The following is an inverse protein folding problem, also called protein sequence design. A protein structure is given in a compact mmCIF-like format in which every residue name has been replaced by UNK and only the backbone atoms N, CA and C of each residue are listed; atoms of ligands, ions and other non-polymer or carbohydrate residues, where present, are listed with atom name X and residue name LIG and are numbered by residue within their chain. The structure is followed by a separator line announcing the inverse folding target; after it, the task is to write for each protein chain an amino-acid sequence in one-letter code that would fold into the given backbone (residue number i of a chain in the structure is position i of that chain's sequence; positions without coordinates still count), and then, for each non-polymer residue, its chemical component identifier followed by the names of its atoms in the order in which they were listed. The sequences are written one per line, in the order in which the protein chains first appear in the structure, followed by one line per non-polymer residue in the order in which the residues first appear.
data_IF_399955733736
#
_entry.id   IF_399955733736
#
_cell.length_a   1.000
_cell.length_b   1.000
_cell.length_c   1.000
_cell.angle_alpha   90.00
_cell.angle_beta   90.00
_cell.angle_gamma   90.00
#
_symmetry.space_group_name_H-M   'P 1'
#
loop_
_entity.id
_entity.type
_entity.pdbx_description
1 polymer ?
#
# COMPACT_ATOMS: atom_id res chain seq x y z
N UNK A 1 -70.18 36.01 -3.20
CA UNK A 1 -68.72 35.95 -3.70
C UNK A 1 -68.33 36.35 -2.03
N UNK A 2 -67.56 35.80 -1.89
CA UNK A 2 -66.40 35.20 -1.00
C UNK A 2 -65.37 36.33 -0.59
N UNK A 3 -64.79 37.35 0.11
CA UNK A 3 -63.86 38.24 0.16
C UNK A 3 -62.92 37.55 1.19
N UNK A 4 -61.97 36.37 0.54
CA UNK A 4 -61.01 36.26 1.47
C UNK A 4 -59.69 36.95 1.97
N UNK A 5 -60.07 37.30 3.28
CA UNK A 5 -59.30 38.35 4.11
C UNK A 5 -57.85 37.31 4.31
N UNK A 6 -56.86 37.35 3.98
CA UNK A 6 -55.48 36.68 3.92
C UNK A 6 -54.92 37.13 5.25
N UNK A 7 -54.54 35.90 5.86
CA UNK A 7 -54.07 36.61 7.31
C UNK A 7 -52.66 36.80 7.66
N UNK A 8 -52.65 38.48 8.12
CA UNK A 8 -51.34 38.84 8.24
C UNK A 8 -50.57 38.00 9.34
N UNK A 9 -48.94 37.84 8.94
CA UNK A 9 -48.79 36.75 10.49
C UNK A 9 -48.81 37.91 11.78
N UNK A 10 -49.16 36.69 12.67
CA UNK A 10 -49.38 37.13 14.14
C UNK A 10 -48.36 37.77 14.45
N UNK A 11 -48.11 39.10 15.20
CA UNK A 11 -47.43 40.09 15.63
C UNK A 11 -46.89 39.59 17.23
N UNK A 12 -45.35 39.15 16.75
CA UNK A 12 -44.37 38.50 17.43
C UNK A 12 -44.20 39.20 18.72
N UNK A 13 -44.40 38.72 20.03
CA UNK A 13 -44.10 39.56 21.31
C UNK A 13 -42.78 40.27 21.59
N UNK A 14 -42.84 41.07 22.39
CA UNK A 14 -41.81 42.17 22.80
C UNK A 14 -40.84 41.12 23.25
N UNK A 15 -41.26 39.82 23.86
CA UNK A 15 -39.48 39.37 24.37
C UNK A 15 -39.02 38.47 23.02
N UNK A 16 -39.89 37.92 22.16
CA UNK A 16 -39.21 37.32 20.95
C UNK A 16 -38.35 38.56 19.63
N UNK A 17 -38.71 39.52 19.79
CA UNK A 17 -38.04 40.61 19.11
C UNK A 17 -37.04 41.20 19.59
N UNK A 18 -37.21 40.83 20.73
CA UNK A 18 -35.88 41.60 21.88
C UNK A 18 -34.55 40.30 21.35
N UNK A 19 -34.76 38.57 21.67
CA UNK A 19 -34.02 37.59 21.25
C UNK A 19 -33.97 37.69 19.88
N UNK A 20 -34.05 37.93 18.94
CA UNK A 20 -34.01 38.10 18.01
C UNK A 20 -33.17 39.14 17.53
N UNK A 21 -33.56 40.49 17.98
CA UNK A 21 -32.23 41.32 17.51
C UNK A 21 -31.16 40.89 18.33
N UNK A 22 -30.93 40.05 19.75
CA UNK A 22 -29.63 39.46 20.16
C UNK A 22 -29.57 38.69 19.63
N UNK A 23 -29.84 37.55 18.85
CA UNK A 23 -29.52 37.07 17.70
C UNK A 23 -28.28 37.72 16.65
N UNK A 24 -29.22 38.87 16.19
CA UNK A 24 -28.89 39.24 14.70
C UNK A 24 -27.38 40.04 15.31
N UNK A 25 -27.60 40.99 16.13
CA UNK A 25 -26.29 41.57 17.00
C UNK A 25 -25.28 40.62 17.31
N UNK A 26 -25.21 39.38 17.74
CA UNK A 26 -23.83 38.17 17.76
C UNK A 26 -23.70 37.36 16.66
N UNK A 27 -24.78 37.14 15.52
CA UNK A 27 -24.38 36.66 14.13
C UNK A 27 -23.57 37.94 13.68
N UNK A 28 -23.67 39.28 13.29
CA UNK A 28 -23.43 40.70 12.95
C UNK A 28 -21.88 40.24 13.29
N UNK A 29 -21.81 40.85 14.37
CA UNK A 29 -20.35 40.70 15.43
C UNK A 29 -19.60 39.56 14.62
N UNK A 30 -19.72 38.07 14.66
CA UNK A 30 -19.15 37.12 14.38
C UNK A 30 -18.79 37.41 12.68
N UNK A 31 -19.80 38.10 11.84
CA UNK A 31 -19.02 38.58 10.58
C UNK A 31 -18.51 39.37 10.53
N UNK A 32 -18.24 40.08 11.42
CA UNK A 32 -17.40 41.35 11.44
C UNK A 32 -16.04 40.75 11.86
N UNK A 33 -16.03 39.83 13.39
CA UNK A 33 -14.48 39.45 13.72
C UNK A 33 -14.65 38.60 12.32
N UNK A 34 -15.24 37.86 12.36
CA UNK A 34 -14.64 37.22 10.62
C UNK A 34 -13.82 37.87 9.60
N UNK A 35 -14.31 38.36 8.84
CA UNK A 35 -13.97 39.45 8.14
C UNK A 35 -12.70 40.35 8.72
N UNK A 36 -12.72 40.90 9.74
CA UNK A 36 -11.21 41.28 10.56
C UNK A 36 -10.36 40.47 10.15
N UNK A 37 -10.57 39.51 10.90
CA UNK A 37 -9.19 38.03 10.80
C UNK A 37 -9.10 37.94 9.44
N UNK A 38 -9.88 37.91 8.71
CA UNK A 38 -9.45 37.53 7.37
C UNK A 38 -8.90 39.30 6.44
N UNK A 39 -9.17 40.21 6.88
CA UNK A 39 -8.58 41.23 6.76
C UNK A 39 -6.80 41.35 7.17
N UNK A 40 -6.76 41.12 8.73
CA UNK A 40 -5.55 40.95 9.32
C UNK A 40 -4.99 40.03 8.62
N UNK A 41 -5.06 38.96 7.96
CA UNK A 41 -4.71 37.90 7.57
C UNK A 41 -3.87 38.29 5.92
N UNK A 42 -4.52 39.26 5.15
CA UNK A 42 -4.51 40.08 4.26
C UNK A 42 -3.09 40.78 3.91
N UNK A 43 -3.14 41.30 5.18
CA UNK A 43 -2.36 42.42 5.28
C UNK A 43 -1.20 42.03 5.86
N UNK A 44 -0.82 40.77 6.25
CA UNK A 44 0.22 40.34 6.72
C UNK A 44 0.56 39.29 5.52
N UNK A 45 0.10 39.02 4.71
CA UNK A 45 -0.46 38.18 3.29
C UNK A 45 0.60 39.83 2.34
N UNK A 46 -0.04 40.74 2.60
CA UNK A 46 0.70 41.73 1.35
C UNK A 46 1.88 42.43 2.24
N UNK A 47 2.34 42.04 3.54
CA UNK A 47 3.35 42.69 3.73
C UNK A 47 4.66 42.21 2.93
N UNK A 48 5.24 43.33 2.28
CA UNK A 48 6.48 42.97 1.43
C UNK A 48 7.94 42.30 1.86
N UNK A 49 8.02 42.35 3.30
CA UNK A 49 8.98 41.40 3.90
C UNK A 49 8.43 39.88 4.24
N UNK A 50 7.32 40.05 4.85
CA UNK A 50 7.06 38.42 4.81
C UNK A 50 6.80 37.58 3.45
N UNK A 51 6.44 38.38 2.30
CA UNK A 51 6.63 38.09 1.02
C UNK A 51 8.09 37.88 0.92
N UNK A 52 9.25 38.38 1.08
CA UNK A 52 11.18 38.10 0.61
C UNK A 52 10.85 37.13 1.50
N UNK A 53 10.77 36.71 3.12
CA UNK A 53 11.40 35.61 3.72
C UNK A 53 10.70 34.12 2.97
N UNK A 54 9.56 34.45 2.85
CA UNK A 54 8.59 32.95 1.93
C UNK A 54 9.40 32.53 0.94
N UNK A 55 9.99 33.96 0.07
CA UNK A 55 10.39 33.22 -1.33
C UNK A 55 11.75 32.64 -1.13
N UNK A 56 12.61 33.11 0.00
CA UNK A 56 13.86 32.67 0.74
C UNK A 56 13.98 31.59 1.37
N UNK A 57 12.62 31.34 2.04
CA UNK A 57 12.59 29.75 2.47
C UNK A 57 12.41 29.02 0.86
N UNK A 58 11.25 29.30 0.43
CA UNK A 58 11.44 28.68 -0.74
C UNK A 58 12.61 28.33 -1.96
N UNK A 59 13.05 29.32 -2.05
CA UNK A 59 14.59 29.02 -2.40
C UNK A 59 15.87 27.83 -2.59
N UNK A 60 15.07 27.90 -0.57
CA UNK A 60 16.49 26.88 0.10
C UNK A 60 15.41 25.78 0.11
N UNK A 61 14.27 25.40 0.28
CA UNK A 61 13.92 24.07 0.30
C UNK A 61 13.93 23.68 -1.24
N UNK A 62 14.03 24.85 -2.41
CA UNK A 62 14.03 24.37 -3.55
C UNK A 62 15.71 23.67 -3.97
N UNK A 63 16.61 24.26 -3.01
CA UNK A 63 17.97 24.08 -3.06
C UNK A 63 18.25 22.97 -1.97
N UNK A 64 17.53 22.39 -1.01
CA UNK A 64 17.52 21.66 -0.36
C UNK A 64 17.38 20.49 -1.15
N UNK A 65 16.06 20.30 -2.03
CA UNK A 65 15.65 19.26 -2.74
C UNK A 65 16.26 18.96 -3.95
N UNK A 66 16.99 19.85 -4.66
CA UNK A 66 18.56 19.54 -5.47
C UNK A 66 19.38 19.20 -5.06
N UNK A 67 19.63 19.03 -3.94
CA UNK A 67 21.34 18.79 -3.59
C UNK A 67 20.68 17.70 -3.14
N UNK A 68 19.14 17.11 -2.18
CA UNK A 68 18.93 15.44 -2.41
C UNK A 68 18.47 14.81 -3.53
N UNK A 69 18.29 15.06 -4.77
CA UNK A 69 17.89 14.96 -6.10
C UNK A 69 19.60 13.89 -6.00
N UNK A 70 20.37 15.33 -6.45
CA UNK A 70 21.60 15.29 -6.78
C UNK A 70 22.25 14.08 -6.08
N UNK A 71 22.54 13.98 -4.50
CA UNK A 71 23.13 13.34 -3.47
C UNK A 71 22.94 11.62 -4.01
N UNK A 72 21.09 11.68 -4.38
CA UNK A 72 20.44 10.11 -4.76
C UNK A 72 20.90 9.88 -6.05
N UNK A 73 21.20 10.55 -7.08
CA UNK A 73 21.71 9.87 -8.31
C UNK A 73 23.38 10.05 -8.43
N UNK A 74 23.68 10.94 -7.56
CA UNK A 74 25.53 10.23 -7.19
C UNK A 74 25.52 8.67 -6.25
N UNK A 75 24.79 8.52 -5.14
CA UNK A 75 24.32 7.46 -4.72
C UNK A 75 24.48 6.24 -5.46
N UNK A 76 23.26 6.24 -6.08
CA UNK A 76 23.09 5.27 -7.87
C UNK A 76 24.34 5.06 -8.67
N UNK A 77 24.86 6.08 -8.71
CA UNK A 77 26.35 6.25 -9.81
C UNK A 77 27.33 5.55 -9.20
N UNK A 78 27.23 5.44 -7.38
CA UNK A 78 28.48 4.81 -6.66
C UNK A 78 27.93 3.00 -6.66
N UNK A 79 26.99 2.88 -6.86
CA UNK A 79 26.09 1.57 -6.37
C UNK A 79 26.61 0.81 -7.81
N UNK A 80 26.05 1.68 -8.97
CA UNK A 80 26.25 0.82 -10.50
C UNK A 80 28.17 0.30 -10.41
N UNK A 81 28.62 1.71 -10.60
CA UNK A 81 30.19 1.36 -10.32
C UNK A 81 30.66 0.32 -9.48
N UNK A 82 30.33 0.08 -8.49
CA UNK A 82 30.57 -0.91 -7.18
C UNK A 82 29.84 -2.18 -7.61
N UNK A 83 28.97 -1.83 -8.46
CA UNK A 83 28.06 -3.26 -8.89
C UNK A 83 28.95 -3.90 -10.26
N UNK A 84 29.04 -3.10 -10.99
CA UNK A 84 30.16 -3.04 -12.11
C UNK A 84 31.48 -3.94 -11.60
N UNK A 85 32.64 -3.07 -10.55
CA UNK A 85 33.40 -3.98 -10.28
C UNK A 85 33.17 -5.29 -9.79
N UNK A 86 32.23 -5.57 -8.95
CA UNK A 86 31.67 -6.68 -8.51
C UNK A 86 31.90 -8.25 -9.63
N UNK A 87 30.65 -7.23 -10.50
CA UNK A 87 31.13 -8.02 -12.04
C UNK A 87 32.25 -8.91 -12.29
N UNK A 88 32.99 -7.29 -12.75
CA UNK A 88 34.20 -7.65 -13.01
C UNK A 88 35.30 -8.62 -12.65
N UNK A 89 35.28 -8.64 -10.95
CA UNK A 89 35.72 -9.70 -10.24
C UNK A 89 35.35 -10.73 -10.22
N UNK A 90 34.13 -10.82 -10.70
CA UNK A 90 33.48 -12.37 -11.05
C UNK A 90 33.94 -13.01 -12.08
N UNK A 91 34.11 -12.29 -12.67
CA UNK A 91 34.38 -12.81 -14.49
C UNK A 91 35.91 -13.07 -14.87
N UNK A 92 36.59 -12.15 -13.64
CA UNK A 92 37.96 -12.68 -13.83
C UNK A 92 38.00 -13.76 -13.39
N UNK A 93 37.71 -14.14 -11.96
CA UNK A 93 37.44 -15.41 -10.96
C UNK A 93 37.04 -16.25 -11.89
N UNK A 94 35.97 -16.82 -12.99
CA UNK A 94 35.18 -17.56 -13.17
C UNK A 94 36.14 -17.50 -14.62
N UNK A 95 37.14 -16.57 -15.03
CA UNK A 95 38.12 -16.89 -16.57
C UNK A 95 39.22 -17.42 -15.76
N UNK A 96 39.33 -17.28 -14.49
CA UNK A 96 40.90 -18.23 -13.86
C UNK A 96 40.51 -19.37 -13.68
N UNK A 97 39.17 -19.49 -12.87
CA UNK A 97 38.68 -20.86 -12.64
C UNK A 97 38.44 -21.84 -13.72
N UNK A 98 37.85 -21.12 -15.05
CA UNK A 98 38.51 -21.64 -16.35
C UNK A 98 39.33 -22.40 -16.85
N UNK A 99 40.43 -21.46 -16.86
CA UNK A 99 41.93 -21.46 -17.29
C UNK A 99 42.47 -22.94 -16.69
N UNK A 100 42.46 -23.05 -14.89
CA UNK A 100 42.58 -24.36 -14.34
C UNK A 100 41.48 -25.34 -14.30
N UNK A 101 40.61 -24.81 -14.55
CA UNK A 101 39.50 -26.70 -15.15
C UNK A 101 40.48 -26.90 -16.32
N UNK A 102 40.67 -26.07 -17.33
CA UNK A 102 41.51 -26.32 -18.26
C UNK A 102 42.65 -27.11 -18.31
N UNK A 103 43.63 -26.67 -17.79
CA UNK A 103 44.25 -27.01 -17.54
C UNK A 103 45.36 -28.05 -16.32
N UNK A 104 43.73 -28.40 -15.93
CA UNK A 104 43.18 -29.51 -14.97
C UNK A 104 42.91 -30.94 -15.94
N UNK A 105 42.06 -30.44 -16.49
CA UNK A 105 41.41 -31.33 -18.03
C UNK A 105 42.75 -31.66 -18.68
N UNK A 106 43.15 -30.39 -19.13
CA UNK A 106 44.82 -31.35 -19.79
C UNK A 106 45.51 -32.40 -19.52
N UNK A 107 45.85 -32.27 -17.83
CA UNK A 107 46.42 -32.93 -17.18
C UNK A 107 45.80 -34.32 -16.92
N UNK A 108 44.30 -34.51 -17.04
CA UNK A 108 43.81 -35.54 -17.11
C UNK A 108 43.90 -36.27 -18.32
N UNK A 109 43.57 -35.91 -19.42
CA UNK A 109 43.47 -36.52 -20.42
C UNK A 109 45.20 -37.04 -21.25
N UNK A 110 46.24 -36.29 -21.04
CA UNK A 110 47.10 -36.56 -20.90
C UNK A 110 47.53 -38.42 -19.66
N UNK A 111 47.07 -38.03 -18.58
CA UNK A 111 47.61 -39.06 -17.90
C UNK A 111 46.62 -40.29 -18.28
N UNK A 112 45.27 -39.97 -18.72
CA UNK A 112 44.30 -40.28 -19.20
C UNK A 112 44.41 -41.25 -20.64
N UNK A 113 45.32 -41.23 -21.33
CA UNK A 113 45.47 -41.43 -22.59
C UNK A 113 45.60 -42.66 -23.21
N UNK A 114 45.90 -43.38 -22.01
CA UNK A 114 46.19 -45.37 -21.92
C UNK A 114 44.93 -46.26 -21.16
N UNK A 115 43.71 -45.52 -20.90
CA UNK A 115 42.44 -46.10 -20.13
C UNK A 115 41.71 -45.75 -20.50
N UNK A 116 40.80 -47.01 -20.76
CA UNK A 116 39.08 -47.13 -21.32
C UNK A 116 38.13 -46.79 -20.34
N UNK A 117 37.20 -45.83 -21.00
CA UNK A 117 36.66 -45.20 -20.45
C UNK A 117 35.40 -45.84 -19.24
N UNK A 118 35.68 -45.86 -18.17
CA UNK A 118 34.64 -45.99 -16.89
C UNK A 118 32.99 -45.09 -17.29
N UNK A 119 32.18 -45.85 -16.56
CA UNK A 119 30.66 -45.51 -16.91
C UNK A 119 30.13 -44.76 -15.91
N UNK A 120 30.20 -43.39 -15.48
CA UNK A 120 29.34 -42.98 -14.50
C UNK A 120 27.82 -43.24 -14.49
N UNK A 121 27.34 -43.51 -13.23
CA UNK A 121 25.70 -43.89 -12.56
C UNK A 121 24.84 -42.82 -12.79
N UNK A 122 23.64 -42.82 -13.61
CA UNK A 122 22.68 -42.35 -13.51
C UNK A 122 21.36 -42.56 -13.36
N UNK A 123 20.71 -41.75 -12.48
CA UNK A 123 19.41 -41.69 -12.18
C UNK A 123 18.52 -41.04 -12.75
N UNK A 124 17.46 -42.12 -12.64
CA UNK A 124 15.94 -41.31 -13.55
C UNK A 124 14.69 -41.15 -12.92
N UNK A 125 14.48 -39.84 -13.20
CA UNK A 125 13.16 -39.24 -12.46
C UNK A 125 12.62 -38.93 -13.35
N UNK A 126 11.22 -39.50 -13.55
CA UNK A 126 9.97 -39.29 -14.28
C UNK A 126 9.09 -37.98 -14.47
N UNK A 127 9.95 -36.42 -14.07
CA UNK A 127 9.01 -35.54 -13.99
C UNK A 127 9.42 -34.20 -15.61
N UNK A 128 9.40 -34.97 -16.65
CA UNK A 128 9.26 -34.01 -17.61
C UNK A 128 7.66 -34.10 -18.17
N UNK A 129 7.42 -32.32 -18.30
CA UNK A 129 5.87 -32.31 -19.05
C UNK A 129 5.56 -33.10 -20.04
N UNK A 130 4.22 -33.73 -19.84
CA UNK A 130 3.31 -34.75 -20.52
C UNK A 130 3.00 -34.07 -21.98
N UNK A 131 3.75 -34.65 -23.03
CA UNK A 131 3.53 -34.26 -24.26
C UNK A 131 2.12 -34.65 -24.44
N UNK A 132 1.05 -33.85 -25.02
CA UNK A 132 -0.07 -34.23 -25.56
C UNK A 132 -0.36 -34.28 -26.72
N UNK A 133 -0.43 -35.33 -27.34
CA UNK A 133 -0.16 -35.75 -28.89
C UNK A 133 -1.64 -36.07 -29.08
N UNK A 134 -2.70 -35.24 -30.02
CA UNK A 134 -3.87 -35.29 -30.61
C UNK A 134 -4.02 -35.88 -32.00
N UNK A 135 -4.48 -37.04 -31.74
CA UNK A 135 -4.65 -38.12 -32.63
C UNK A 135 -6.85 -38.06 -33.30
N UNK A 136 -7.17 -37.24 -33.82
CA UNK A 136 -8.66 -36.85 -34.19
C UNK A 136 -8.82 -36.57 -33.01
N UNK A 137 -10.18 -37.45 -32.17
CA UNK A 137 -10.66 -37.40 -31.65
C UNK A 137 -10.28 -37.96 -29.87
N UNK A 138 -9.36 -38.81 -29.62
CA UNK A 138 -8.39 -39.20 -28.77
C UNK A 138 -7.33 -38.28 -28.38
N UNK A 139 -7.32 -38.32 -26.91
CA UNK A 139 -5.63 -37.58 -26.32
C UNK A 139 -5.15 -38.42 -26.03
N UNK A 140 -3.89 -38.53 -26.75
CA UNK A 140 -2.99 -39.27 -25.77
C UNK A 140 -1.75 -38.61 -25.30
N UNK A 141 -1.75 -38.65 -23.74
CA UNK A 141 -0.87 -38.31 -23.07
C UNK A 141 0.67 -39.12 -22.54
N UNK A 142 1.72 -38.95 -23.55
CA UNK A 142 3.04 -39.35 -23.38
C UNK A 142 3.95 -38.83 -22.04
N UNK A 143 4.52 -39.56 -21.70
CA UNK A 143 5.14 -38.87 -20.21
C UNK A 143 6.65 -39.18 -21.44
N UNK A 144 7.52 -38.06 -20.81
CA UNK A 144 8.92 -38.42 -21.60
C UNK A 144 9.66 -38.18 -20.33
N UNK A 145 10.50 -39.17 -20.36
CA UNK A 145 11.86 -39.24 -18.95
C UNK A 145 13.10 -38.46 -19.54
N UNK A 146 13.67 -37.61 -18.78
CA UNK A 146 14.78 -37.13 -19.17
C UNK A 146 15.87 -37.80 -18.24
N UNK A 147 17.10 -37.29 -18.45
CA UNK A 147 18.50 -37.85 -17.86
C UNK A 147 19.21 -36.59 -17.40
N UNK A 148 19.53 -36.08 -16.24
CA UNK A 148 20.39 -34.82 -15.36
C UNK A 148 20.98 -35.68 -14.67
N UNK A 149 22.09 -34.60 -14.99
CA UNK A 149 23.37 -35.25 -13.82
C UNK A 149 23.44 -34.48 -12.48
N UNK A 150 23.90 -35.35 -11.42
CA UNK A 150 23.11 -34.86 -9.87
C UNK A 150 24.37 -33.91 -9.86
N UNK A 151 23.83 -32.51 -9.77
CA UNK A 151 24.88 -30.85 -9.45
C UNK A 151 23.45 -30.63 -8.21
N UNK A 152 24.14 -30.03 -7.17
CA UNK A 152 23.56 -29.26 -6.02
C UNK A 152 22.43 -28.49 -5.82
N UNK A 153 21.41 -28.20 -5.40
CA UNK A 153 21.11 -27.63 -4.05
C UNK A 153 20.76 -25.82 -4.92
N UNK A 154 19.61 -25.92 -5.37
CA UNK A 154 19.34 -24.28 -5.98
C UNK A 154 19.32 -23.84 -4.26
N UNK A 155 19.93 -23.21 -4.19
CA UNK A 155 20.12 -21.86 -3.22
C UNK A 155 19.29 -20.76 -3.35
N UNK A 156 18.28 -20.47 -2.67
CA UNK A 156 17.72 -19.41 -2.40
C UNK A 156 17.84 -18.39 -2.64
N UNK A 157 17.93 -17.30 -3.77
CA UNK A 157 18.66 -16.36 -3.79
C UNK A 157 17.65 -15.30 -2.58
N UNK A 158 18.11 -14.74 -1.52
CA UNK A 158 17.48 -13.76 -0.79
C UNK A 158 18.87 -13.28 -1.00
N UNK A 159 18.71 -12.39 -2.34
CA UNK A 159 19.42 -11.28 -2.76
C UNK A 159 18.35 -10.09 -1.85
N UNK A 160 18.67 -9.66 -1.14
CA UNK A 160 18.80 -8.58 -0.23
C UNK A 160 19.28 -7.19 -1.02
N UNK A 161 18.56 -7.24 -2.33
CA UNK A 161 19.80 -6.45 -3.28
C UNK A 161 19.50 -4.47 -2.25
N UNK A 162 20.26 -4.31 -1.48
CA UNK A 162 20.57 -2.97 -1.12
C UNK A 162 20.42 -2.21 -2.17
N UNK A 163 18.88 -1.70 -2.44
CA UNK A 163 18.69 -0.63 -3.39
C UNK A 163 18.38 0.68 -2.87
N UNK A 164 18.90 1.80 -3.60
CA UNK A 164 19.24 2.94 -3.00
C UNK A 164 17.75 3.63 -2.95
N UNK A 165 16.67 2.71 -2.78
CA UNK A 165 15.38 3.70 -3.74
C UNK A 165 15.20 4.13 -2.37
N UNK A 166 14.86 5.13 -1.84
CA UNK A 166 13.65 5.75 -0.49
C UNK A 166 12.21 5.26 -0.78
N UNK A 167 12.02 4.09 -1.56
CA UNK A 167 10.68 3.73 -1.04
C UNK A 167 11.42 2.55 -0.54
N UNK A 168 10.61 1.77 1.20
CA UNK A 168 10.65 1.01 1.76
C UNK A 168 10.07 -0.33 1.27
N UNK A 169 9.28 0.07 0.05
CA UNK A 169 8.37 -1.01 -0.81
C UNK A 169 9.13 -1.73 -1.22
N UNK A 170 9.54 -2.88 -1.84
CA UNK A 170 10.17 -3.91 -2.49
C UNK A 170 9.12 -3.61 -3.89
N UNK A 171 10.11 -4.06 -5.26
CA UNK A 171 9.05 -3.33 -6.15
C UNK A 171 7.98 -4.50 -6.37
N UNK A 172 6.54 -3.83 -6.83
CA UNK A 172 5.17 -4.88 -7.27
C UNK A 172 5.42 -6.30 -8.14
N UNK A 173 6.38 -6.53 -8.29
CA UNK A 173 6.50 -7.71 -9.07
C UNK A 173 6.97 -8.33 -7.71
N UNK A 174 8.12 -8.12 -6.87
CA UNK A 174 8.28 -9.18 -5.21
C UNK A 174 7.31 -8.67 -4.16
N UNK A 175 6.56 -7.48 -4.22
CA UNK A 175 5.74 -7.61 -3.37
C UNK A 175 4.45 -8.41 -3.27
N UNK A 176 4.29 -8.78 -4.34
CA UNK A 176 3.01 -9.77 -4.95
C UNK A 176 3.72 -11.04 -4.81
N UNK A 177 4.64 -11.08 -5.33
CA UNK A 177 5.51 -12.82 -5.28
C UNK A 177 5.43 -12.86 -3.63
N UNK A 178 5.79 -12.55 -2.96
CA UNK A 178 5.69 -12.39 -1.12
C UNK A 178 4.37 -12.50 -0.64
N UNK A 179 3.38 -11.91 -1.49
CA UNK A 179 1.67 -12.11 -0.79
C UNK A 179 0.86 -13.16 -0.83
N UNK A 180 1.81 -14.21 -2.43
CA UNK A 180 1.34 -15.15 -2.86
C UNK A 180 1.75 -16.43 -2.21
N UNK A 181 2.90 -16.21 -1.18
CA UNK A 181 3.51 -17.82 -1.11
C UNK A 181 2.90 -17.27 0.50
N UNK A 182 3.05 -16.35 1.67
CA UNK A 182 2.28 -16.38 2.78
C UNK A 182 1.02 -16.93 2.63
N UNK A 183 0.45 -18.01 3.59
CA UNK A 183 -0.73 -18.09 3.84
C UNK A 183 -1.50 -17.37 4.50
N UNK A 184 -1.52 -16.02 4.38
CA UNK A 184 -2.44 -15.42 5.10
C UNK A 184 -4.13 -15.44 4.98
N UNK A 185 -4.49 -16.26 5.92
CA UNK A 185 -6.46 -16.05 5.64
C UNK A 185 -6.94 -14.58 5.54
N UNK A 186 -7.51 -14.23 4.34
CA UNK A 186 -7.78 -13.23 3.59
C UNK A 186 -8.96 -12.35 5.19
N UNK A 187 -9.37 -11.05 5.43
CA UNK A 187 -10.61 -11.03 6.28
C UNK A 187 -11.40 -11.44 6.01
N UNK A 188 -11.92 -12.24 4.79
CA UNK A 188 -13.15 -12.85 4.08
C UNK A 188 -13.22 -14.59 5.04
N UNK A 189 -12.05 -14.94 4.78
CA UNK A 189 -12.23 -16.18 5.66
C UNK A 189 -12.16 -16.16 7.02
N UNK A 190 -11.60 -15.13 7.26
CA UNK A 190 -11.57 -14.90 9.18
C UNK A 190 -13.06 -15.11 9.30
N UNK A 191 -13.79 -14.29 8.54
CA UNK A 191 -15.16 -13.90 8.85
C UNK A 191 -16.04 -14.83 8.54
N UNK A 192 -15.77 -15.85 7.64
CA UNK A 192 -16.31 -17.07 7.08
C UNK A 192 -16.24 -18.30 7.89
N UNK A 193 -15.30 -18.43 8.71
CA UNK A 193 -15.02 -19.32 9.81
C UNK A 193 -15.90 -18.92 10.92
N UNK A 194 -15.59 -17.61 11.62
CA UNK A 194 -16.39 -17.33 12.32
C UNK A 194 -18.25 -17.31 12.21
N UNK A 195 -18.43 -17.33 11.11
CA UNK A 195 -19.58 -17.85 10.77
C UNK A 195 -20.39 -18.80 10.09
N UNK A 196 -19.33 -20.15 10.92
CA UNK A 196 -19.54 -21.16 10.91
C UNK A 196 -19.49 -21.69 12.32
N UNK A 197 -18.91 -21.19 13.22
CA UNK A 197 -19.19 -21.02 14.36
C UNK A 197 -20.38 -20.79 15.23
N UNK A 198 -20.52 -19.19 14.54
CA UNK A 198 -21.93 -18.82 15.80
C UNK A 198 -23.15 -18.55 14.62
N UNK A 199 -24.14 -19.21 14.99
CA UNK A 199 -25.25 -19.17 14.44
C UNK A 199 -25.99 -17.71 14.27
N UNK A 200 -26.38 -17.77 13.11
CA UNK A 200 -26.25 -16.32 13.09
C UNK A 200 -25.76 -15.08 12.88
N UNK A 201 -24.35 -15.42 12.60
CA UNK A 201 -23.44 -14.23 12.64
C UNK A 201 -23.76 -13.12 11.48
N UNK A 202 -23.33 -12.14 11.62
CA UNK A 202 -23.72 -10.86 10.77
C UNK A 202 -25.39 -10.23 10.42
N UNK A 203 -26.08 -11.39 10.98
CA UNK A 203 -27.28 -10.82 10.92
C UNK A 203 -27.28 -10.13 12.05
N UNK A 204 -28.98 -9.19 11.83
CA UNK A 204 -29.31 -8.32 13.10
C UNK A 204 -29.66 -9.45 14.53
N UNK A 205 -30.04 -11.16 14.64
CA UNK A 205 -30.10 -11.85 15.40
C UNK A 205 -28.95 -11.71 16.52
N UNK A 206 -27.90 -11.44 15.63
CA UNK A 206 -26.36 -11.80 16.36
C UNK A 206 -26.40 -10.61 17.45
N UNK A 207 -26.50 -11.11 18.97
CA UNK A 207 -26.54 -10.23 19.81
C UNK A 207 -24.94 -9.43 19.99
N UNK A 208 -24.01 -10.59 20.04
CA UNK A 208 -22.11 -10.29 20.43
C UNK A 208 -21.98 -9.16 19.40
N UNK A 209 -22.14 -9.71 17.65
CA UNK A 209 -21.32 -8.51 16.68
C UNK A 209 -22.37 -7.75 16.37
N UNK A 210 -21.99 -6.53 15.85
CA UNK A 210 -22.27 -5.26 15.40
C UNK A 210 -22.56 -5.90 14.00
N UNK A 211 -24.23 -6.33 13.59
CA UNK A 211 -24.66 -6.33 12.14
C UNK A 211 -24.05 -4.97 11.07
N UNK A 212 -24.21 -4.13 11.73
CA UNK A 212 -23.92 -2.50 11.16
C UNK A 212 -22.21 -2.22 11.01
N UNK A 213 -21.43 -2.67 11.54
CA UNK A 213 -20.10 -2.71 11.21
C UNK A 213 -19.43 -3.63 10.37
N UNK A 214 -20.14 -4.92 10.76
CA UNK A 214 -19.90 -6.11 9.85
C UNK A 214 -20.05 -5.89 8.54
N UNK A 215 -21.15 -5.12 8.17
CA UNK A 215 -21.57 -5.12 6.67
C UNK A 215 -20.99 -3.92 6.15
N UNK A 216 -20.96 -2.50 6.78
CA UNK A 216 -20.64 -1.16 6.21
C UNK A 216 -19.11 -1.05 6.99
N UNK A 217 -18.77 -1.53 7.63
CA UNK A 217 -17.54 -0.97 8.46
C UNK A 217 -17.98 0.13 9.54
N UNK A 218 -19.13 0.59 9.15
CA UNK A 218 -19.56 2.21 10.40
C UNK A 218 -20.92 1.88 10.76
N UNK A 219 -20.92 1.81 12.13
CA UNK A 219 -22.15 2.03 13.22
C UNK A 219 -21.76 3.50 13.58
N UNK A 220 -23.33 3.64 14.21
CA UNK A 220 -23.59 5.08 14.85
C UNK A 220 -23.35 5.72 15.94
N UNK A 221 -23.05 4.23 16.63
CA UNK A 221 -22.87 4.22 18.08
C UNK A 221 -20.87 4.25 18.36
N UNK A 222 -20.19 4.28 17.56
CA UNK A 222 -18.97 4.20 17.12
C UNK A 222 -18.59 3.09 18.28
N UNK A 223 -17.25 3.89 18.53
CA UNK A 223 -16.73 2.63 19.79
C UNK A 223 -18.15 2.60 20.94
N UNK A 224 -19.04 3.34 21.20
CA UNK A 224 -19.70 3.10 22.32
C UNK A 224 -20.78 2.38 21.68
N UNK A 225 -20.54 1.37 20.70
CA UNK A 225 -21.85 0.63 20.69
C UNK A 225 -21.67 -0.66 21.48
N UNK A 226 -22.63 -1.26 22.04
CA UNK A 226 -22.71 -1.89 22.87
C UNK A 226 -22.36 -3.50 22.30
N UNK A 227 -21.97 -3.57 21.49
CA UNK A 227 -21.97 -4.79 20.47
C UNK A 227 -20.42 -4.82 19.63
N UNK A 228 -20.04 -5.87 19.76
CA UNK A 228 -18.25 -5.83 19.33
C UNK A 228 -17.74 -5.48 18.28
N UNK A 229 -17.22 -4.62 17.37
CA UNK A 229 -16.47 -4.03 16.06
C UNK A 229 -15.45 -5.54 16.08
N UNK A 230 -15.65 -6.35 14.61
CA UNK A 230 -13.99 -6.57 13.98
C UNK A 230 -13.55 -6.30 13.47
N UNK A 231 -11.99 -5.43 13.86
CA UNK A 231 -11.06 -5.12 12.88
C UNK A 231 -9.85 -6.19 12.21
N UNK A 232 -10.28 -6.31 11.16
CA UNK A 232 -9.13 -7.25 10.56
C UNK A 232 -7.55 -6.71 10.77
N UNK A 233 -6.69 -7.51 10.88
CA UNK A 233 -5.61 -7.09 10.83
C UNK A 233 -4.79 -6.95 8.83
N UNK A 234 -5.73 -7.48 8.27
CA UNK A 234 -5.26 -7.83 6.63
C UNK A 234 -6.64 -7.72 5.81
N UNK A 235 -6.80 -6.08 5.08
CA UNK A 235 -8.12 -6.64 4.00
C UNK A 235 -7.46 -6.16 2.96
N UNK A 236 -8.32 -5.93 1.43
CA UNK A 236 -8.60 -5.74 1.03
C UNK A 236 -9.56 -4.35 0.25
N UNK A 237 -9.91 -3.94 1.59
CA UNK A 237 -10.75 -2.93 1.27
C UNK A 237 -10.65 -1.84 2.67
N UNK A 238 -10.11 -0.59 2.72
CA UNK A 238 -9.54 0.74 2.99
C UNK A 238 -10.51 1.63 3.10
N UNK A 239 -10.83 2.10 4.90
CA UNK A 239 -12.27 3.13 4.65
C UNK A 239 -11.00 4.29 6.09
N UNK A 240 -11.95 5.20 4.68
CA UNK A 240 -10.95 6.73 5.21
C UNK A 240 -12.09 7.21 5.32
N UNK A 241 -12.39 7.64 7.19
CA UNK A 241 -13.16 8.42 7.77
C UNK A 241 -13.75 9.45 6.83
N UNK A 242 -14.47 10.29 6.54
CA UNK A 242 -14.72 11.60 6.60
C UNK A 242 -13.69 12.42 4.72
N UNK A 243 -13.75 11.42 4.38
CA UNK A 243 -12.36 11.96 2.95
C UNK A 243 -13.07 12.85 2.34
N UNK A 244 -14.47 12.83 2.09
CA UNK A 244 -15.16 13.93 1.36
C UNK A 244 -16.18 14.51 2.35
N UNK A 245 -15.65 16.21 2.50
CA UNK A 245 -16.53 17.22 2.83
C UNK A 245 -16.97 18.12 1.59
N UNK A 246 -18.27 17.77 0.99
CA UNK A 246 -18.75 18.41 0.35
C UNK A 246 -19.19 19.65 0.30
N UNK A 247 -19.27 20.52 -1.13
CA UNK A 247 -19.25 21.85 -0.37
C UNK A 247 -21.12 22.66 -0.15
N UNK A 248 -21.12 22.35 1.58
CA UNK A 248 -21.99 22.65 2.61
C UNK A 248 -22.11 21.84 3.30
N UNK A 249 -21.65 20.93 3.42
CA UNK A 249 -21.16 20.23 5.19
C UNK A 249 -20.48 21.52 5.68
N UNK A 250 -20.46 22.68 6.25
CA UNK A 250 -20.30 23.23 7.19
C UNK A 250 -20.00 22.80 8.36
N UNK A 251 -18.16 22.63 8.46
CA UNK A 251 -16.93 22.43 9.92
C UNK A 251 -17.28 23.06 10.86
N UNK A 252 -18.62 23.60 11.65
CA UNK A 252 -19.10 24.12 12.46
C UNK A 252 -20.05 22.83 13.20
N UNK A 253 -20.05 21.57 13.36
CA UNK A 253 -20.33 20.21 13.97
C UNK A 253 -19.21 19.61 14.81
N UNK A 254 -18.38 19.20 14.35
CA UNK A 254 -16.93 18.08 14.81
C UNK A 254 -16.33 19.08 16.08
N UNK A 255 -16.58 19.88 16.56
CA UNK A 255 -16.31 20.90 17.82
C UNK A 255 -17.00 20.11 19.18
N UNK A 256 -17.83 18.97 19.06
CA UNK A 256 -19.02 18.63 19.65
C UNK A 256 -18.82 17.34 19.85
N UNK A 257 -17.68 16.51 19.85
CA UNK A 257 -17.65 14.95 19.97
C UNK A 257 -16.71 14.37 21.02
N UNK A 258 -15.88 15.75 21.28
CA UNK A 258 -14.98 15.04 22.41
C UNK A 258 -15.34 15.64 23.90
N UNK A 259 -16.27 15.20 24.50
CA UNK A 259 -16.78 15.40 25.71
C UNK A 259 -17.00 14.32 26.44
N UNK A 260 -16.33 13.56 27.41
CA UNK A 260 -16.69 12.41 28.09
C UNK A 260 -16.35 11.19 27.39
#
# INVERSE_FOLDING_TARGET
MSTAAGDLPAASTRSERRKERKKERRRRARREAAAAARAAAEALAADPEEGRRLRELEEAEAAASDRARRAFEDAERRWLEKAASRAAEEAAAEEEARAAEASARDKYNDDHRDETEDDGEWEYIEDGPAEIIWQGNEIIVKKKKIKIPKKAEDKPLSQEEERPTSNPLPPQSVAVASQRREPSLSARELLEKVAQETPNFGTEQDKAHCPFYLKTAACRFGVRCSRVHFYPDKSCTLLMKNMYNGPGLVLEQDEGLEVC
#
